data_IF_548471436310
#
_entry.id   IF_548471436310
#
_cell.length_a   1.000
_cell.length_b   1.000
_cell.length_c   1.000
_cell.angle_alpha   90.00
_cell.angle_beta   90.00
_cell.angle_gamma   90.00
#
_symmetry.space_group_name_H-M   'P 1'
#
loop_
_entity.id
_entity.type
_entity.pdbx_description
1 polymer ?
#
# COMPACT_ATOMS: atom_id res chain seq x y z
N UNK A 1 -6.52 -8.45 5.06
CA UNK A 1 -7.82 -8.71 5.32
C UNK A 1 -7.44 -9.91 7.39
N UNK A 2 -8.05 -9.30 8.30
CA UNK A 2 -8.01 -9.97 9.45
C UNK A 2 -9.30 -11.45 9.13
N UNK A 3 -9.99 -11.80 7.93
CA UNK A 3 -10.89 -12.26 8.35
C UNK A 3 -10.81 -13.77 9.25
N UNK A 4 -9.57 -14.96 9.33
CA UNK A 4 -9.45 -15.54 9.76
C UNK A 4 -10.11 -17.31 9.38
N UNK A 5 -11.38 -16.84 8.25
CA UNK A 5 -12.54 -18.26 8.58
C UNK A 5 -13.02 -18.30 10.07
N UNK A 6 -13.14 -16.47 10.82
CA UNK A 6 -13.62 -17.26 11.68
C UNK A 6 -15.04 -17.10 11.72
N UNK A 7 -15.96 -17.56 13.00
CA UNK A 7 -17.56 -17.20 12.85
C UNK A 7 -18.36 -16.41 12.52
N UNK A 8 -17.89 -15.17 12.51
CA UNK A 8 -18.04 -13.64 12.10
C UNK A 8 -17.19 -13.07 11.10
N UNK A 9 -17.23 -12.56 9.62
CA UNK A 9 -16.56 -12.44 8.66
C UNK A 9 -15.83 -11.01 9.24
N UNK A 10 -15.03 -10.45 8.38
CA UNK A 10 -14.61 -9.46 8.65
C UNK A 10 -15.28 -8.57 8.55
N UNK A 11 -16.32 -8.76 7.08
CA UNK A 11 -17.57 -7.34 6.99
C UNK A 11 -18.84 -7.75 8.22
N UNK A 12 -18.46 -8.13 9.35
CA UNK A 12 -19.60 -8.88 10.44
C UNK A 12 -20.41 -9.98 10.18
N UNK A 13 -20.09 -10.50 8.78
CA UNK A 13 -21.40 -11.50 8.38
C UNK A 13 -21.49 -12.58 9.23
N UNK A 14 -22.55 -13.11 9.59
CA UNK A 14 -22.54 -14.17 10.62
C UNK A 14 -22.62 -15.64 9.49
N UNK A 15 -21.28 -16.65 9.60
CA UNK A 15 -21.02 -18.02 9.18
C UNK A 15 -21.90 -19.17 9.49
N UNK A 16 -21.88 -19.89 8.90
CA UNK A 16 -22.73 -21.34 9.45
C UNK A 16 -21.74 -22.22 10.30
N UNK A 17 -20.29 -21.65 10.59
CA UNK A 17 -19.60 -22.26 12.07
C UNK A 17 -20.07 -21.82 13.43
N UNK A 18 -20.34 -20.55 12.92
CA UNK A 18 -21.12 -19.45 14.15
C UNK A 18 -22.43 -20.64 14.66
N UNK A 19 -23.16 -20.69 14.10
CA UNK A 19 -24.51 -21.36 14.62
C UNK A 19 -23.77 -22.74 15.11
N UNK A 20 -22.90 -23.71 14.39
CA UNK A 20 -22.56 -24.74 14.96
C UNK A 20 -22.16 -24.63 16.31
N UNK A 21 -21.14 -23.62 16.55
CA UNK A 21 -20.78 -23.05 17.83
C UNK A 21 -21.63 -22.76 18.48
N UNK A 22 -22.75 -22.02 18.27
CA UNK A 22 -23.59 -21.68 19.37
C UNK A 22 -24.61 -22.34 19.61
N UNK A 23 -24.95 -23.65 18.99
CA UNK A 23 -25.85 -24.88 18.60
C UNK A 23 -24.96 -25.88 19.83
N UNK A 24 -23.91 -25.79 19.78
CA UNK A 24 -23.02 -26.66 20.54
C UNK A 24 -23.46 -25.75 21.94
N UNK A 25 -22.64 -24.54 22.06
CA UNK A 25 -22.78 -24.31 23.71
C UNK A 25 -24.08 -24.24 23.82
N UNK A 26 -25.27 -24.28 23.47
CA UNK A 26 -26.62 -24.10 23.82
C UNK A 26 -27.06 -25.60 24.55
N UNK A 27 -26.70 -26.98 24.21
CA UNK A 27 -26.68 -28.23 24.25
C UNK A 27 -26.02 -28.15 25.71
N UNK A 28 -25.43 -27.46 26.03
CA UNK A 28 -24.11 -27.82 27.46
C UNK A 28 -25.25 -26.70 28.38
N UNK A 29 -25.12 -25.44 28.07
CA UNK A 29 -25.72 -24.34 28.90
C UNK A 29 -27.27 -24.40 29.00
N UNK A 30 -28.41 -25.07 28.41
CA UNK A 30 -29.45 -25.22 28.28
C UNK A 30 -30.40 -24.48 27.51
N UNK A 31 -29.49 -23.02 28.06
CA UNK A 31 -30.25 -21.55 27.23
C UNK A 31 -29.18 -20.66 26.67
N UNK A 32 -29.94 -19.59 25.66
CA UNK A 32 -28.47 -19.01 25.29
C UNK A 32 -29.40 -17.09 25.93
N UNK A 33 -28.74 -16.02 25.30
CA UNK A 33 -29.62 -14.83 25.72
C UNK A 33 -30.59 -15.16 24.56
N UNK A 34 -31.56 -14.12 24.94
CA UNK A 34 -32.88 -13.33 24.58
C UNK A 34 -32.47 -12.32 23.61
N UNK A 35 -33.41 -12.64 22.49
CA UNK A 35 -33.07 -11.25 21.21
C UNK A 35 -33.04 -12.25 19.71
N UNK A 36 -33.26 -11.58 18.72
CA UNK A 36 -33.14 -11.74 17.57
C UNK A 36 -31.70 -11.85 17.39
N UNK A 37 -30.60 -12.34 16.85
CA UNK A 37 -29.67 -12.63 15.73
C UNK A 37 -30.00 -11.09 14.73
N UNK A 38 -28.50 -10.50 15.28
CA UNK A 38 -28.22 -9.73 14.35
C UNK A 38 -28.06 -10.16 12.54
N UNK A 39 -28.93 -9.76 11.22
CA UNK A 39 -29.02 -9.96 10.42
C UNK A 39 -27.43 -9.53 9.78
N UNK A 40 -26.74 -10.63 8.58
CA UNK A 40 -25.98 -9.97 7.70
C UNK A 40 -26.48 -8.69 6.68
N UNK A 41 -25.16 -7.38 6.99
CA UNK A 41 -25.59 -6.25 6.03
C UNK A 41 -25.80 -6.65 4.65
N UNK A 42 -26.77 -5.92 4.02
CA UNK A 42 -26.82 -5.42 2.68
C UNK A 42 -25.09 -4.92 1.76
N UNK A 43 -24.20 -5.16 1.08
CA UNK A 43 -23.29 -4.18 0.34
C UNK A 43 -23.65 -4.02 -0.87
N UNK A 44 -22.64 -2.82 -0.86
CA UNK A 44 -22.96 -2.27 -2.22
C UNK A 44 -22.43 -2.35 -3.05
N UNK A 45 -22.49 -2.47 -4.38
CA UNK A 45 -22.09 -2.61 -5.67
C UNK A 45 -22.15 -1.45 -6.48
N UNK A 46 -20.79 -0.78 -6.25
CA UNK A 46 -21.38 0.52 -7.26
C UNK A 46 -20.60 1.17 -8.48
N UNK A 47 -19.94 -0.26 -8.56
CA UNK A 47 -18.94 -0.91 -9.76
C UNK A 47 -18.24 0.20 -10.40
N UNK A 48 -17.26 0.46 -11.76
CA UNK A 48 -16.26 1.22 -11.66
C UNK A 48 -16.57 2.63 -10.96
N UNK A 49 -15.13 2.97 -10.59
CA UNK A 49 -14.67 4.33 -9.97
C UNK A 49 -13.38 4.62 -11.33
N UNK A 50 -13.30 5.57 -11.87
CA UNK A 50 -12.39 6.09 -12.64
C UNK A 50 -11.53 6.80 -11.61
N UNK A 51 -10.26 6.68 -11.93
CA UNK A 51 -8.49 7.51 -11.13
C UNK A 51 -8.49 8.52 -12.05
N UNK A 52 -9.03 9.78 -12.73
CA UNK A 52 -8.88 10.70 -13.44
C UNK A 52 -7.46 11.34 -13.07
N UNK A 53 -7.01 12.02 -12.00
CA UNK A 53 -6.19 12.85 -10.91
C UNK A 53 -5.38 11.91 -10.84
N UNK A 54 -4.11 12.33 -10.80
CA UNK A 54 -2.69 11.47 -10.43
C UNK A 54 -1.55 12.54 -10.38
N UNK A 55 -0.82 12.16 -9.46
CA UNK A 55 0.98 12.56 -9.44
C UNK A 55 1.72 11.72 -9.09
N UNK A 56 2.82 12.40 -9.40
CA UNK A 56 3.86 11.67 -9.03
C UNK A 56 4.27 11.50 -7.33
N UNK A 57 5.15 10.16 -7.09
CA UNK A 57 5.40 10.43 -5.45
C UNK A 57 6.34 11.97 -5.65
N UNK A 58 7.42 11.67 -6.59
CA UNK A 58 8.30 12.89 -6.26
C UNK A 58 7.68 14.72 -6.73
N UNK A 59 6.55 14.82 -7.36
CA UNK A 59 6.02 16.01 -7.20
C UNK A 59 5.54 16.04 -5.91
N UNK A 60 4.61 15.20 -5.16
CA UNK A 60 4.24 15.16 -3.57
C UNK A 60 5.16 15.66 -2.80
N UNK A 61 6.58 14.60 -3.15
CA UNK A 61 7.62 14.84 -1.95
C UNK A 61 7.87 16.54 -2.43
N UNK A 62 8.08 16.48 -3.31
CA UNK A 62 8.55 17.71 -3.70
C UNK A 62 7.56 19.31 -2.99
N UNK A 63 6.60 18.94 -3.52
CA UNK A 63 5.47 20.04 -2.60
C UNK A 63 5.54 20.10 -0.96
N UNK A 64 5.73 18.73 -0.01
CA UNK A 64 5.97 18.47 1.11
C UNK A 64 7.08 19.32 1.72
N UNK A 65 8.10 18.96 0.77
CA UNK A 65 9.65 19.85 0.93
C UNK A 65 9.36 21.37 0.81
N UNK A 66 9.23 21.97 -0.14
CA UNK A 66 8.52 23.29 -0.27
C UNK A 66 7.86 24.06 1.17
N UNK A 67 7.09 22.89 1.48
CA UNK A 67 6.22 23.37 2.52
C UNK A 67 7.16 23.30 4.39
N UNK A 68 8.16 22.56 3.61
CA UNK A 68 8.94 22.35 5.08
C UNK A 68 8.18 21.48 6.00
N UNK A 69 7.09 20.62 5.42
CA UNK A 69 6.71 19.63 6.21
C UNK A 69 6.97 18.17 6.12
N UNK A 70 8.52 18.03 5.78
CA UNK A 70 9.06 16.61 5.66
C UNK A 70 9.97 16.34 6.98
N UNK A 71 9.95 15.29 7.77
CA UNK A 71 10.98 14.92 8.12
C UNK A 71 12.37 14.34 7.46
N UNK A 72 13.19 14.61 7.51
CA UNK A 72 14.48 14.28 7.22
C UNK A 72 16.02 14.05 7.82
N UNK A 73 16.53 13.09 7.95
CA UNK A 73 17.72 13.16 8.30
C UNK A 73 19.29 12.86 7.00
N UNK A 74 19.99 13.44 6.99
CA UNK A 74 21.19 13.36 6.14
C UNK A 74 22.60 12.48 7.19
N UNK A 75 23.22 11.67 6.38
CA UNK A 75 24.16 10.53 7.08
C UNK A 75 24.85 10.12 6.58
N UNK A 76 26.07 9.39 6.49
CA UNK A 76 27.09 8.69 5.29
C UNK A 76 26.22 7.50 5.04
N UNK A 77 25.27 6.68 5.82
CA UNK A 77 24.74 5.80 5.27
C UNK A 77 23.15 5.86 5.35
N UNK A 78 22.08 4.95 4.51
CA UNK A 78 20.62 5.48 4.98
C UNK A 78 19.89 5.32 6.32
N UNK A 79 19.40 6.13 6.74
CA UNK A 79 18.65 6.16 8.10
C UNK A 79 17.58 4.91 8.26
N UNK A 80 17.75 4.15 9.50
CA UNK A 80 16.46 3.27 9.52
C UNK A 80 14.94 4.03 9.85
N UNK A 81 13.68 3.21 9.62
CA UNK A 81 13.03 3.71 10.52
C UNK A 81 12.34 3.84 11.59
N UNK A 82 13.21 3.39 12.31
CA UNK A 82 13.34 3.71 13.87
C UNK A 82 14.16 5.13 14.36
N UNK A 83 15.18 4.75 13.81
CA UNK A 83 16.35 5.82 13.92
C UNK A 83 15.36 7.35 13.09
N UNK A 84 14.59 7.25 12.13
CA UNK A 84 13.56 8.45 11.59
C UNK A 84 12.29 8.53 12.22
N UNK A 85 11.87 7.66 13.82
CA UNK A 85 11.18 7.74 14.51
C UNK A 85 9.51 7.70 13.29
N UNK A 86 9.60 7.35 12.50
CA UNK A 86 8.93 6.18 11.67
C UNK A 86 8.36 4.74 11.74
N UNK A 87 7.25 4.90 12.21
CA UNK A 87 6.87 3.43 12.38
C UNK A 87 6.38 2.63 11.14
N UNK A 88 5.76 2.94 10.19
CA UNK A 88 5.35 2.28 9.09
C UNK A 88 4.94 2.89 7.56
N UNK A 89 4.94 2.13 6.56
CA UNK A 89 4.90 3.36 4.98
C UNK A 89 6.53 3.19 4.76
N UNK A 90 6.74 4.08 3.91
CA UNK A 90 7.76 4.54 3.67
C UNK A 90 8.69 5.26 3.77
N UNK A 91 9.86 5.07 3.19
CA UNK A 91 11.18 6.32 3.59
C UNK A 91 11.55 6.40 1.79
N UNK A 92 11.98 7.43 1.81
CA UNK A 92 13.04 7.82 0.49
C UNK A 92 14.45 8.22 0.94
N UNK A 93 14.81 7.32 0.29
CA UNK A 93 16.58 7.19 0.18
C UNK A 93 17.73 8.19 -1.48
N UNK A 94 17.89 9.10 -1.10
CA UNK A 94 18.78 9.63 -1.77
C UNK A 94 20.17 9.79 -1.69
N UNK A 95 21.13 9.41 -2.55
CA UNK A 95 22.17 9.90 -2.98
C UNK A 95 22.88 10.37 -4.32
N UNK A 96 23.61 10.99 -4.14
CA UNK A 96 24.43 11.72 -5.28
C UNK A 96 25.34 10.63 -5.91
N UNK A 97 25.59 10.45 -7.17
CA UNK A 97 26.35 9.29 -7.72
C UNK A 97 27.73 9.66 -7.74
N UNK A 98 28.65 9.49 -7.14
CA UNK A 98 29.89 10.10 -7.44
C UNK A 98 30.79 9.05 -8.17
N UNK A 99 30.25 7.89 -8.50
CA UNK A 99 31.25 7.15 -9.60
C UNK A 99 31.02 7.33 -10.67
N UNK A 100 32.42 7.61 -11.59
CA UNK A 100 31.93 6.91 -12.90
C UNK A 100 31.12 5.57 -13.44
N UNK A 101 30.12 5.76 -14.40
CA UNK A 101 30.16 4.83 -15.08
C UNK A 101 29.47 4.89 -16.50
N UNK A 102 29.50 3.87 -16.89
CA UNK A 102 29.40 3.75 -18.68
C UNK A 102 28.23 3.86 -19.19
N UNK A 103 27.10 4.44 -18.30
CA UNK A 103 26.21 4.75 -18.57
C UNK A 103 24.79 3.54 -17.95
N UNK A 104 25.71 2.67 -17.19
CA UNK A 104 24.73 1.49 -16.93
C UNK A 104 25.64 1.39 -15.26
N UNK A 105 25.18 0.56 -13.89
CA UNK A 105 25.87 0.25 -12.90
C UNK A 105 25.54 -0.45 -12.62
N UNK A 106 25.95 -1.54 -11.75
CA UNK A 106 25.09 -2.59 -10.84
C UNK A 106 24.87 -2.65 -9.88
N UNK A 107 24.00 -2.24 -9.06
CA UNK A 107 23.42 -2.16 -7.56
C UNK A 107 23.18 -2.77 -7.12
N UNK A 108 23.55 -3.05 -6.02
CA UNK A 108 23.43 -4.44 -4.89
C UNK A 108 23.03 -3.23 -3.43
N UNK A 109 21.82 -4.03 -3.33
CA UNK A 109 21.10 -3.88 -1.94
C UNK A 109 21.33 -5.18 -0.73
N UNK A 110 22.14 -5.55 -0.27
CA UNK A 110 22.67 -6.64 0.13
C UNK A 110 21.23 -6.68 1.62
N UNK A 111 20.99 -5.23 2.42
CA UNK A 111 20.10 -5.06 3.55
C UNK A 111 19.05 -4.64 3.78
N UNK A 112 18.39 -5.12 2.48
CA UNK A 112 16.96 -4.67 2.54
C UNK A 112 15.63 -4.82 3.62
N UNK A 113 14.88 -4.40 4.23
CA UNK A 113 13.89 -4.30 4.91
C UNK A 113 12.44 -3.70 4.60
N UNK A 114 11.69 -4.11 4.09
CA UNK A 114 11.52 -5.10 3.17
C UNK A 114 11.27 -5.08 1.63
N UNK A 115 11.12 -4.06 1.00
CA UNK A 115 11.46 -3.50 -0.16
C UNK A 115 11.64 -2.71 -0.72
N UNK A 116 12.24 -2.02 -2.13
CA UNK A 116 12.62 -0.76 -2.40
C UNK A 116 12.15 -0.78 -3.85
N UNK A 117 12.24 0.47 -4.06
CA UNK A 117 11.44 0.87 -5.99
C UNK A 117 12.58 2.22 -6.18
N UNK A 118 13.55 1.73 -7.67
CA UNK A 118 14.23 2.09 -8.09
C UNK A 118 13.70 2.10 -9.17
N UNK A 119 13.87 4.06 -9.66
CA UNK A 119 13.10 4.21 -10.70
C UNK A 119 14.65 4.98 -11.62
N UNK A 120 14.79 4.26 -12.90
CA UNK A 120 16.56 4.62 -13.54
C UNK A 120 16.41 4.07 -14.77
N UNK A 121 16.35 5.62 -15.72
CA UNK A 121 16.26 5.47 -17.13
C UNK A 121 14.69 4.73 -17.66
N UNK A 122 13.96 5.75 -17.31
CA UNK A 122 12.59 5.80 -17.19
C UNK A 122 12.07 4.19 -17.07
N UNK A 123 12.89 3.39 -16.39
CA UNK A 123 12.39 1.62 -16.03
C UNK A 123 11.70 2.24 -14.20
N UNK A 124 11.11 0.97 -13.75
CA UNK A 124 11.13 0.85 -12.52
C UNK A 124 11.90 -1.23 -12.02
N UNK A 125 13.31 -0.82 -11.12
CA UNK A 125 13.78 -2.30 -10.43
C UNK A 125 12.94 -2.28 -9.17
N UNK A 126 12.66 -3.41 -9.01
CA UNK A 126 12.01 -3.51 -7.42
C UNK A 126 13.17 -4.74 -7.07
N UNK A 127 13.47 -4.89 -5.81
CA UNK A 127 14.58 -4.97 -5.04
C UNK A 127 13.58 -5.18 -3.41
N UNK A 128 13.97 -6.89 -3.21
CA UNK A 128 13.29 -7.38 -2.18
C UNK A 128 13.77 -8.57 -1.52
N UNK A 129 13.50 -8.68 -0.16
CA UNK A 129 13.94 -9.57 1.05
C UNK A 129 13.07 -10.86 1.50
N UNK A 130 12.38 -10.69 0.47
CA UNK A 130 11.38 -11.60 0.88
C UNK A 130 10.66 -12.83 -0.12
N UNK A 131 11.57 -14.01 0.37
CA UNK A 131 11.11 -14.95 -0.89
C UNK A 131 9.95 -15.71 -0.69
N UNK A 132 9.32 -15.54 0.68
CA UNK A 132 7.06 -16.14 -0.07
C UNK A 132 6.79 -15.69 -0.84
N UNK A 133 7.14 -14.47 -0.97
CA UNK A 133 6.21 -13.83 -2.39
C UNK A 133 6.88 -14.23 -3.68
N UNK A 134 7.69 -14.63 -3.91
CA UNK A 134 8.61 -14.32 -5.31
C UNK A 134 9.27 -15.75 -5.50
N UNK A 135 9.20 -16.55 -5.14
CA UNK A 135 10.50 -17.73 -4.35
C UNK A 135 11.84 -17.37 -4.92
N UNK A 136 12.21 -16.37 -4.92
CA UNK A 136 13.44 -15.49 -4.74
C UNK A 136 13.81 -14.63 -3.87
N UNK A 137 15.01 -13.78 -4.01
CA UNK A 137 15.40 -13.01 -3.24
C UNK A 137 15.96 -12.08 -4.44
N UNK A 138 15.71 -10.38 -4.63
CA UNK A 138 16.26 -9.60 -5.57
C UNK A 138 17.05 -8.72 -5.19
N UNK A 139 18.11 -8.65 -4.56
CA UNK A 139 19.41 -7.86 -3.97
C UNK A 139 20.49 -7.00 -4.75
N UNK A 140 20.11 -7.59 -6.20
CA UNK A 140 20.74 -6.66 -7.24
C UNK A 140 20.33 -6.87 -8.50
N UNK A 141 20.92 -5.45 -9.31
CA UNK A 141 20.37 -5.45 -11.08
C UNK A 141 21.16 -4.49 -11.72
N UNK A 142 21.11 -4.79 -12.62
CA UNK A 142 22.32 -3.73 -13.98
C UNK A 142 21.24 -2.31 -14.26
N UNK A 143 21.35 -1.18 -13.27
CA UNK A 143 20.59 -0.22 -13.72
C UNK A 143 20.61 1.17 -14.66
N UNK A 144 20.24 2.17 -15.44
CA UNK A 144 20.77 2.93 -16.10
C UNK A 144 21.41 3.98 -14.98
N UNK A 145 22.13 4.35 -15.17
CA UNK A 145 23.08 5.10 -14.05
C UNK A 145 23.82 6.06 -14.36
N UNK A 146 24.27 7.58 -14.28
CA UNK A 146 25.72 8.64 -14.56
C UNK A 146 26.07 8.98 -13.26
N UNK A 147 27.33 9.37 -13.32
CA UNK A 147 28.13 10.13 -12.19
C UNK A 147 27.42 11.41 -12.39
N UNK A 148 27.03 12.28 -11.05
CA UNK A 148 26.29 13.16 -10.73
C UNK A 148 24.81 13.26 -10.74
N UNK A 149 24.32 11.73 -11.32
CA UNK A 149 22.78 11.48 -10.93
C UNK A 149 22.00 11.57 -9.94
N UNK A 150 21.03 11.61 -9.09
CA UNK A 150 20.73 11.29 -7.65
C UNK A 150 19.97 9.79 -7.80
N UNK A 151 20.70 9.03 -7.42
CA UNK A 151 19.88 7.09 -6.85
C UNK A 151 18.98 7.73 -5.67
N UNK A 152 17.64 7.69 -6.42
CA UNK A 152 16.52 7.58 -5.39
C UNK A 152 16.35 5.79 -5.23
N UNK A 153 15.87 5.75 -3.99
CA UNK A 153 15.58 4.46 -3.34
C UNK A 153 14.17 5.11 -2.38
N UNK A 154 13.13 4.41 -3.13
CA UNK A 154 11.74 4.32 -2.36
C UNK A 154 12.09 2.88 -1.32
N UNK A 155 11.91 2.95 0.05
CA UNK A 155 11.98 1.79 0.62
C UNK A 155 10.27 1.65 1.45
N UNK A 156 9.37 0.48 1.13
CA UNK A 156 8.56 0.04 1.86
C UNK A 156 8.92 -0.57 3.21
N UNK A 157 8.51 -0.84 4.35
CA UNK A 157 8.74 -1.52 5.76
C UNK A 157 6.68 -2.03 5.48
N UNK A 158 7.15 -3.36 5.37
CA UNK A 158 6.29 -4.69 4.65
C UNK A 158 5.62 -5.15 6.36
N UNK A 159 5.50 -4.70 7.21
CA UNK A 159 5.14 -5.08 8.67
C UNK A 159 6.42 -5.64 9.04
N UNK A 160 6.70 -5.57 10.56
CA UNK A 160 7.50 -5.91 11.62
C UNK A 160 6.95 -7.41 11.98
N UNK A 161 8.18 -8.05 12.01
CA UNK A 161 7.72 -9.50 12.43
C UNK A 161 7.05 -9.29 14.64
N UNK A 162 5.55 -10.41 14.17
CA UNK A 162 5.35 -10.24 15.68
C UNK A 162 5.28 -11.48 16.49
N UNK A 163 5.90 -12.31 15.65
CA UNK A 163 6.42 -13.85 16.18
C UNK A 163 7.82 -13.80 16.14
N UNK A 164 8.44 -14.72 16.86
CA UNK A 164 9.78 -15.33 16.93
C UNK A 164 10.93 -14.77 17.79
N UNK A 165 12.31 -14.95 17.09
CA UNK A 165 13.60 -14.46 17.98
C UNK A 165 13.95 -13.03 16.97
N UNK A 166 13.42 -12.56 15.76
CA UNK A 166 13.90 -11.46 15.16
C UNK A 166 12.69 -10.12 15.87
N UNK A 167 11.90 -10.68 16.25
CA UNK A 167 10.97 -9.73 16.99
C UNK A 167 11.45 -8.40 17.33
N UNK A 168 12.25 -8.34 18.30
CA UNK A 168 13.17 -6.55 18.82
C UNK A 168 14.48 -6.83 17.38
N UNK A 169 14.63 -7.68 16.80
CA UNK A 169 15.76 -6.80 15.70
C UNK A 169 15.30 -6.67 14.19
N UNK A 170 14.12 -6.87 13.68
CA UNK A 170 13.34 -6.06 12.85
C UNK A 170 13.15 -4.82 12.67
N UNK A 171 14.54 -4.02 12.33
CA UNK A 171 14.66 -3.00 12.11
C UNK A 171 14.92 -2.87 10.63
N UNK A 172 13.59 -1.87 10.50
CA UNK A 172 13.08 -1.42 8.59
C UNK A 172 13.91 -0.61 8.04
N UNK A 173 13.98 -0.47 7.09
CA UNK A 173 14.67 0.41 5.73
C UNK A 173 16.01 -0.07 5.15
N UNK A 174 16.46 0.95 4.67
CA UNK A 174 18.01 0.94 4.23
C UNK A 174 19.13 -0.10 5.04
N UNK A 175 20.09 -0.67 4.28
CA UNK A 175 21.28 -0.24 5.24
C UNK A 175 22.67 -0.04 4.11
N UNK A 176 23.62 -0.68 3.75
CA UNK A 176 24.56 -0.24 2.87
C UNK A 176 23.62 -0.43 1.02
N UNK A 177 24.30 0.17 0.34
CA UNK A 177 24.21 0.14 -1.18
C UNK A 177 25.08 0.07 -1.64
N UNK A 178 25.50 -0.68 -2.75
CA UNK A 178 26.39 -0.45 -3.54
C UNK A 178 26.44 -0.14 -5.10
N UNK A 179 27.16 0.49 -5.42
CA UNK A 179 27.55 0.36 -7.02
C UNK A 179 28.62 0.13 -7.94
N UNK A 180 28.58 -0.88 -8.45
CA UNK A 180 30.11 -1.49 -8.64
C UNK A 180 30.86 -2.15 -7.62
N UNK A 181 30.44 -2.40 -7.27
CA UNK A 181 31.13 -3.18 -5.67
C UNK A 181 31.65 -1.72 -4.57
N UNK A 182 31.00 -0.49 -5.08
CA UNK A 182 31.71 0.65 -3.89
C UNK A 182 30.37 1.21 -3.58
N UNK A 183 30.56 1.23 -2.27
CA UNK A 183 30.01 1.36 -1.02
C UNK A 183 29.53 3.24 -1.57
N UNK A 184 27.87 3.18 -1.65
CA UNK A 184 27.13 4.40 -2.16
C UNK A 184 27.16 5.10 -0.46
N UNK A 185 27.41 6.85 -0.36
CA UNK A 185 27.50 7.36 1.28
C UNK A 185 26.98 8.45 0.80
N UNK A 186 26.63 9.27 2.28
CA UNK A 186 26.48 10.86 1.60
C UNK A 186 24.64 11.00 1.01
N UNK A 187 23.59 10.06 2.56
CA UNK A 187 22.72 10.09 1.87
C UNK A 187 21.54 10.95 2.84
N UNK A 188 20.71 11.22 2.05
CA UNK A 188 19.42 12.15 2.44
C UNK A 188 18.10 11.18 2.38
N UNK A 189 17.95 11.15 4.02
CA UNK A 189 16.49 10.14 4.00
C UNK A 189 15.42 10.60 4.39
N UNK A 190 14.27 10.56 3.67
CA UNK A 190 12.78 11.39 4.26
C UNK A 190 11.82 10.90 4.23
N UNK A 191 11.01 10.95 5.58
CA UNK A 191 9.79 9.83 5.80
C UNK A 191 8.57 10.23 4.30
N UNK A 192 8.22 9.59 3.96
CA UNK A 192 6.91 9.50 2.77
C UNK A 192 6.34 10.04 3.26
N UNK A 193 5.15 11.23 3.63
CA UNK A 193 3.73 11.81 4.50
C UNK A 193 2.34 10.72 3.88
N UNK A 194 2.63 9.79 4.36
CA UNK A 194 1.30 9.33 4.08
C UNK A 194 0.74 8.16 5.35
N UNK A 195 1.22 8.84 6.51
CA UNK A 195 0.62 7.69 7.80
C UNK A 195 -0.61 8.74 8.81
N UNK A 196 -0.67 10.17 8.06
CA UNK A 196 -1.25 11.27 9.09
C UNK A 196 -2.65 11.95 8.16
N UNK A 197 -3.46 11.99 8.93
CA UNK A 197 -4.61 12.04 8.39
C UNK A 197 -4.25 13.58 7.39
N UNK A 198 -3.45 14.64 8.34
CA UNK A 198 -3.18 15.92 7.60
C UNK A 198 -2.30 15.81 6.37
N UNK A 199 -1.72 14.61 5.98
CA UNK A 199 -0.87 14.45 4.84
C UNK A 199 -1.99 13.75 3.78
N UNK A 200 -2.63 12.81 4.45
CA UNK A 200 -3.51 12.40 3.16
C UNK A 200 -4.63 13.43 2.68
N UNK A 201 -4.96 14.69 3.34
CA UNK A 201 -5.93 15.83 3.00
C UNK A 201 -4.78 16.86 2.17
N UNK A 202 -3.95 16.89 2.20
CA UNK A 202 -3.13 17.60 1.83
C UNK A 202 -2.70 16.75 0.61
N UNK A 203 -2.40 15.76 0.46
CA UNK A 203 -2.18 14.78 -0.74
C UNK A 203 -3.51 14.88 -1.79
N UNK A 204 -4.99 14.50 -1.56
CA UNK A 204 -6.00 15.11 -1.68
C UNK A 204 -6.23 16.65 -2.58
N UNK A 205 -5.90 17.55 -1.86
CA UNK A 205 -5.67 18.71 -2.37
C UNK A 205 -4.81 18.84 -3.87
N UNK A 206 -3.63 18.66 -3.36
CA UNK A 206 -2.55 18.68 -4.66
C UNK A 206 -2.84 17.38 -5.65
N UNK A 207 -3.66 16.34 -5.79
CA UNK A 207 -3.78 15.21 -6.83
C UNK A 207 -5.24 15.94 -7.89
N UNK A 208 -5.74 16.49 -7.20
CA UNK A 208 -7.00 17.10 -8.29
C UNK A 208 -5.93 18.52 -9.18
N UNK A 209 -5.02 18.74 -8.80
CA UNK A 209 -4.59 20.25 -9.81
C UNK A 209 -3.91 19.19 -11.26
N UNK A 210 -4.59 17.93 -11.50
CA UNK A 210 -3.50 17.37 -12.51
C UNK A 210 -2.85 17.20 -12.87
N UNK A 211 -1.62 16.40 -12.86
CA UNK A 211 -0.20 16.10 -12.97
C UNK A 211 0.25 14.81 -13.97
N UNK A 212 1.50 14.73 -14.17
CA UNK A 212 1.81 13.78 -14.98
C UNK A 212 1.70 12.95 -14.02
N UNK A 213 1.45 11.76 -14.79
CA UNK A 213 1.48 10.75 -13.70
C UNK A 213 2.42 9.10 -14.02
N UNK A 214 3.37 9.20 -12.88
CA UNK A 214 3.75 8.08 -13.41
C UNK A 214 4.23 7.33 -11.36
N UNK A 215 4.33 6.41 -11.85
CA UNK A 215 4.80 5.31 -10.56
C UNK A 215 6.05 5.26 -10.20
N UNK A 216 6.21 5.60 -8.92
CA UNK A 216 5.17 5.35 -7.70
C UNK A 216 4.77 6.37 -7.71
N UNK A 217 3.19 6.64 -7.48
CA UNK A 217 2.30 7.72 -7.63
C UNK A 217 1.09 7.76 -6.97
N UNK A 218 -0.22 9.03 -6.83
CA UNK A 218 -0.89 8.70 -6.03
C UNK A 218 -2.14 8.98 -7.12
N UNK A 219 -3.13 8.39 -7.47
CA UNK A 219 -4.53 8.19 -8.27
C UNK A 219 -5.31 8.12 -7.60
N UNK A 220 -6.14 9.25 -8.05
CA UNK A 220 -7.64 9.82 -7.32
C UNK A 220 -8.81 9.62 -8.32
N UNK A 221 -9.85 9.36 -7.76
CA UNK A 221 -11.21 9.65 -8.35
C UNK A 221 -12.20 9.91 -7.43
N UNK A 222 -13.33 9.88 -7.67
CA UNK A 222 -14.83 10.59 -7.27
C UNK A 222 -15.84 9.64 -7.80
N UNK A 223 -16.72 9.55 -6.89
CA UNK A 223 -18.29 8.83 -7.37
C UNK A 223 -19.26 9.36 -5.76
N UNK A 224 -20.14 9.13 -6.28
CA UNK A 224 -21.51 10.00 -5.43
C UNK A 224 -22.77 8.79 -5.51
N UNK A 225 -23.18 8.40 -4.15
CA UNK A 225 -24.38 7.49 -4.01
C UNK A 225 -25.49 7.80 -4.74
N UNK A 226 -25.83 6.85 -5.00
CA UNK A 226 -27.27 7.08 -5.87
C UNK A 226 -28.26 7.76 -4.55
N UNK A 227 -29.36 8.37 -5.18
CA UNK A 227 -30.60 9.17 -4.19
C UNK A 227 -31.09 8.10 -2.96
N UNK A 228 -31.61 6.85 -3.80
CA UNK A 228 -32.12 5.82 -2.96
C UNK A 228 -31.20 4.98 -2.40
N UNK A 229 -29.53 5.15 -2.34
CA UNK A 229 -28.38 4.41 -1.67
C UNK A 229 -27.83 5.13 -0.59
N UNK A 230 -28.24 4.29 0.53
CA UNK A 230 -27.60 4.93 1.87
C UNK A 230 -25.88 4.51 2.35
N UNK A 231 -25.75 4.94 2.98
CA UNK A 231 -24.23 4.42 2.93
C UNK A 231 -24.07 3.36 3.77
N UNK A 232 -23.53 2.17 3.05
CA UNK A 232 -23.22 0.45 3.20
C UNK A 232 -22.06 0.21 3.41
N UNK A 233 -21.55 -0.72 3.63
CA UNK A 233 -20.41 -1.64 3.23
C UNK A 233 -19.98 -1.90 2.19
N UNK A 234 -18.81 -1.96 1.39
CA UNK A 234 -18.49 -2.91 0.10
C UNK A 234 -17.20 -3.10 0.11
N UNK A 235 -16.64 -3.06 -1.45
CA UNK A 235 -15.31 -3.66 -1.43
C UNK A 235 -14.44 -3.12 -2.59
N UNK A 236 -13.39 -2.46 -2.03
CA UNK A 236 -12.62 -1.91 -3.17
C UNK A 236 -11.85 -3.32 -3.88
N UNK A 237 -12.05 -3.16 -5.18
CA UNK A 237 -11.64 -4.68 -6.08
C UNK A 237 -10.70 -3.43 -7.09
N UNK A 238 -8.89 -3.58 -6.57
CA UNK A 238 -8.09 -2.95 -7.14
C UNK A 238 -7.44 -4.25 -8.19
N UNK A 239 -8.29 -4.85 -8.98
CA UNK A 239 -7.63 -5.77 -10.11
C UNK A 239 -6.65 -4.32 -11.51
N UNK A 240 -5.86 -5.07 -11.82
CA UNK A 240 -5.46 -4.48 -12.56
C UNK A 240 -4.31 -3.55 -12.21
N UNK A 241 -4.62 -3.47 -11.35
CA UNK A 241 -2.98 -2.77 -10.94
C UNK A 241 -2.41 -4.03 -9.64
N UNK A 242 -0.99 -3.03 -9.24
CA UNK A 242 -0.29 -4.15 -8.94
C UNK A 242 -0.34 -3.87 -7.11
N UNK A 243 0.42 -3.06 -6.89
CA UNK A 243 0.78 -3.07 -5.17
C UNK A 243 0.83 -1.80 -4.68
N UNK A 244 -0.24 -1.29 -3.69
CA UNK A 244 -0.13 -0.12 -3.46
C UNK A 244 -0.77 -0.01 -2.26
N UNK A 245 -1.29 1.33 -1.55
CA UNK A 245 -2.18 1.69 -0.30
C UNK A 245 -3.31 2.14 -0.93
N UNK A 246 -4.83 2.10 -0.52
CA UNK A 246 -5.93 2.70 -0.68
C UNK A 246 -6.72 3.50 0.33
N UNK A 247 -7.27 4.54 -0.04
CA UNK A 247 -7.78 5.59 1.27
C UNK A 247 -8.75 5.73 0.69
N UNK A 248 -10.35 5.54 1.36
CA UNK A 248 -11.58 6.18 1.29
C UNK A 248 -11.26 7.59 2.07
N UNK A 249 -11.96 8.75 1.41
CA UNK A 249 -12.27 9.76 2.50
C UNK A 249 -11.55 10.43 3.43
N UNK A 250 -10.10 9.87 2.93
CA UNK A 250 -8.95 10.33 3.50
C UNK A 250 -8.39 9.00 4.71
N UNK A 251 -8.80 8.14 4.77
CA UNK A 251 -9.37 6.90 6.20
C UNK A 251 -8.22 6.14 5.36
N UNK A 252 -6.99 5.40 5.70
CA UNK A 252 -6.07 4.44 4.95
C UNK A 252 -6.98 3.06 5.16
N UNK A 253 -7.32 2.37 4.26
CA UNK A 253 -7.71 1.18 4.26
C UNK A 253 -7.35 -0.31 4.13
N UNK A 254 -5.42 0.23 4.08
CA UNK A 254 -4.62 -0.81 4.31
C UNK A 254 -3.87 -1.40 2.90
N UNK A 255 -3.34 -2.25 2.82
CA UNK A 255 -2.87 -2.70 1.86
C UNK A 255 -3.26 -3.49 0.24
N UNK A 256 -3.29 -3.10 -0.96
CA UNK A 256 -3.59 -4.15 -1.81
C UNK A 256 -2.63 -4.64 -2.36
N UNK A 257 -2.67 -5.97 -3.16
CA UNK A 257 -1.36 -6.89 -3.61
C UNK A 257 -2.07 -7.85 -4.65
N UNK A 258 -3.13 -7.32 -5.68
CA UNK A 258 -3.95 -8.22 -6.30
C UNK A 258 -3.20 -9.46 -6.80
N UNK A 259 -1.96 -9.33 -7.54
CA UNK A 259 -1.08 -10.17 -8.33
C UNK A 259 -0.98 -11.34 -7.28
N UNK A 260 -0.38 -10.74 -6.28
CA UNK A 260 0.04 -11.81 -5.10
C UNK A 260 -1.21 -12.83 -4.22
N UNK A 261 -2.01 -12.05 -4.24
CA UNK A 261 -3.25 -12.62 -3.36
C UNK A 261 -2.73 -13.11 -2.27
N UNK A 262 -3.41 -14.10 -1.28
CA UNK A 262 -4.69 -14.36 -2.21
C UNK A 262 -6.29 -12.93 -1.90
N UNK A 263 -5.93 -12.58 -0.59
CA UNK A 263 -6.28 -11.31 -0.55
C UNK A 263 -6.23 -10.32 -1.90
N UNK A 264 -7.42 -9.70 -2.47
CA UNK A 264 -7.44 -9.34 -4.00
C UNK A 264 -8.38 -7.90 -3.49
N UNK A 265 -9.84 -8.23 -2.36
CA UNK A 265 -10.05 -7.16 -2.33
C UNK A 265 -10.01 -6.41 -0.71
N UNK A 266 -9.95 -5.11 -0.81
CA UNK A 266 -10.34 -4.94 0.77
C UNK A 266 -11.30 -4.05 0.71
N UNK A 267 -12.01 -4.26 2.07
CA UNK A 267 -13.03 -3.77 2.58
C UNK A 267 -13.25 -2.40 3.11
N UNK A 268 -14.17 -2.06 2.42
CA UNK A 268 -14.92 -0.71 2.99
C UNK A 268 -15.77 -0.27 3.74
N UNK A 269 -15.75 -0.20 5.38
CA UNK A 269 -17.05 -0.13 6.27
C UNK A 269 -17.93 1.07 5.61
N UNK A 270 -19.14 1.09 5.71
CA UNK A 270 -20.33 1.81 5.23
C UNK A 270 -20.33 3.06 6.20
N UNK A 271 -19.83 3.25 6.91
CA UNK A 271 -19.51 4.67 8.04
C UNK A 271 -18.20 5.01 7.06
N UNK A 272 -17.50 5.09 6.19
CA UNK A 272 -16.58 6.37 5.72
C UNK A 272 -17.00 6.14 4.56
N UNK A 273 -18.29 5.82 4.01
CA UNK A 273 -19.11 6.40 2.79
C UNK A 273 -19.44 8.12 3.44
N UNK A 274 -19.82 8.26 2.84
CA UNK A 274 -20.64 9.86 2.32
C UNK A 274 -22.21 9.65 1.70
N UNK A 275 -22.94 10.18 2.60
CA UNK A 275 -24.40 10.07 2.00
C UNK A 275 -24.47 10.83 1.05
N UNK A 276 -25.46 10.17 -0.25
CA UNK A 276 -25.92 11.28 -1.32
C UNK A 276 -26.45 12.76 -1.38
N UNK A 277 -25.82 13.74 -1.48
CA UNK A 277 -25.19 13.92 -2.66
C UNK A 277 -23.72 13.93 -2.29
N UNK A 278 -23.17 14.09 -1.56
CA UNK A 278 -21.70 14.19 -1.38
C UNK A 278 -21.02 13.76 -1.77
N UNK A 279 -19.69 13.94 -2.72
CA UNK A 279 -18.66 13.09 -3.42
C UNK A 279 -17.78 12.17 -2.26
N UNK A 280 -17.20 10.92 -2.55
CA UNK A 280 -16.80 9.80 -1.44
C UNK A 280 -15.25 10.33 -2.42
N UNK A 281 -14.38 10.44 -2.09
CA UNK A 281 -12.60 10.32 -2.68
C UNK A 281 -11.99 9.50 -2.32
N UNK A 282 -11.78 8.84 -3.64
CA UNK A 282 -11.01 7.45 -3.36
C UNK A 282 -9.59 7.73 -4.00
N UNK A 283 -8.25 7.59 -3.30
CA UNK A 283 -6.95 7.48 -3.32
C UNK A 283 -6.64 6.20 -3.51
N UNK A 284 -5.41 6.38 -4.21
CA UNK A 284 -4.61 4.89 -4.26
C UNK A 284 -3.50 5.20 -4.73
N UNK A 285 -2.25 5.07 -3.63
CA UNK A 285 -1.13 4.97 -3.93
C UNK A 285 -0.52 3.81 -4.46
N UNK A 286 -0.16 3.90 -5.84
CA UNK A 286 0.53 2.74 -6.72
C UNK A 286 2.15 3.00 -6.24
N UNK A 287 2.57 1.74 -6.24
CA UNK A 287 4.19 1.20 -6.05
C UNK A 287 4.68 0.76 -7.35
N UNK A 288 4.43 0.41 -8.12
CA UNK A 288 5.20 -0.67 -9.24
C UNK A 288 4.29 0.11 -10.67
N UNK A 289 2.95 -0.10 -11.11
CA UNK A 289 2.33 -0.30 -12.36
C UNK A 289 1.01 0.00 -12.34
N UNK A 290 0.66 1.24 -12.86
CA UNK A 290 -1.18 1.91 -13.40
C UNK A 290 -1.37 1.07 -14.30
N UNK A 291 -2.62 0.32 -14.52
CA UNK A 291 -3.15 0.11 -15.71
C UNK A 291 -3.57 1.08 -16.54
N UNK A 292 -3.79 0.84 -17.92
CA UNK A 292 -3.61 2.50 -18.74
C UNK A 292 -5.03 2.86 -18.42
N UNK A 293 -6.21 1.81 -18.04
CA UNK A 293 -7.58 2.28 -17.83
C UNK A 293 -7.62 2.91 -16.59
N UNK A 294 -6.75 3.05 -15.43
CA UNK A 294 -6.83 3.72 -14.31
C UNK A 294 -8.38 3.62 -13.58
N UNK A 295 -9.17 2.63 -13.58
CA UNK A 295 -10.24 2.00 -13.06
C UNK A 295 -10.00 1.23 -12.01
N UNK A 296 -11.02 1.53 -10.92
CA UNK A 296 -11.03 0.28 -10.20
C UNK A 296 -12.70 -0.05 -9.51
N UNK A 297 -13.16 -0.80 -9.55
CA UNK A 297 -14.18 -1.58 -8.93
C UNK A 297 -14.74 -1.57 -7.36
N UNK A 298 -15.97 -1.15 -7.62
CA UNK A 298 -16.46 -0.90 -5.68
C UNK A 298 -17.50 -2.59 -5.81
N UNK A 299 -17.43 -3.50 -5.14
CA UNK A 299 -18.23 -4.77 -5.67
C UNK A 299 -18.85 -4.89 -4.34
N UNK A 300 -19.85 -5.68 -4.23
CA UNK A 300 -20.80 -6.60 -2.80
C UNK A 300 -20.41 -7.19 -2.09
N UNK A 301 -19.40 -8.14 -2.69
CA UNK A 301 -18.92 -9.38 -2.67
C UNK A 301 -17.35 -9.55 -2.42
N UNK A 302 -16.48 -9.79 -0.89
CA UNK A 302 -15.10 -10.01 -0.92
C UNK A 302 -14.77 -10.83 -1.99
N UNK A 303 -13.41 -10.84 -2.37
CA UNK A 303 -12.52 -11.49 -2.83
C UNK A 303 -11.20 -12.07 -1.76
N UNK A 304 -11.01 -13.00 -1.14
CA UNK A 304 -10.07 -13.29 -0.14
C UNK A 304 -8.91 -14.25 -0.47
N UNK A 305 -9.81 -15.11 -1.14
CA UNK A 305 -9.10 -16.42 -1.77
C UNK A 305 -8.68 -16.98 -3.25
N UNK A 306 -8.55 -15.81 -3.73
CA UNK A 306 -8.48 -15.63 -5.24
C UNK A 306 -6.88 -16.66 -5.41
N UNK A 307 -7.11 -17.47 -6.27
CA UNK A 307 -6.03 -18.78 -7.15
C UNK A 307 -4.53 -17.44 -7.81
N UNK A 308 -3.85 -17.91 -7.16
CA UNK A 308 -2.37 -17.43 -7.34
C UNK A 308 -1.96 -18.18 -9.39
N UNK A 309 -2.10 -19.20 -8.84
CA UNK A 309 -1.47 -20.03 -10.31
C UNK A 309 -2.65 -19.87 -11.74
N UNK A 310 -3.97 -19.26 -11.27
CA UNK A 310 -4.64 -19.36 -12.78
C UNK A 310 -4.51 -17.80 -13.35
N UNK A 311 -4.33 -18.12 -15.02
CA UNK A 311 -4.37 -16.91 -15.92
C UNK A 311 -5.56 -15.97 -15.67
N UNK A 312 -5.81 -14.80 -15.34
CA UNK A 312 -7.72 -14.59 -15.28
C UNK A 312 -7.54 -13.45 -16.27
N UNK A 313 -9.09 -13.90 -16.84
CA UNK A 313 -9.10 -13.28 -18.27
C UNK A 313 -9.08 -11.65 -18.37
#
# INVERSE_FOLDING_TARGET
SYDYGAPVSEDGDIRSIYYDIRNLTTSYLGHVPNGDMPRNTSKLNIGNVQLNNYISLEHMMNHFRKKGWLVQKQAVDPVSFEKMNHSSGFLMCTTTVNLFTYGTGHLWIPYIRDRAYVRAGGKLFIFYNHYVSYGSYKYADTIPVKKGENLIVLVENMGREYYGWRMNTDLKGLNYVYLNSVKLNNWTTEVVPINKNRDISEILRIVQQKGNGTTPGFFHGTFTLKKEQQPAETFLDPRGWIKGFAFINGINLGRYWPPTGPQVTLYIPGVYLRPHPEENHLLLFETEEAPANRTVMLVDKPILDADIDKPRP
#
